data_IF_336760529147
#
_entry.id   IF_336760529147
#
_cell.length_a   1.000
_cell.length_b   1.000
_cell.length_c   1.000
_cell.angle_alpha   90.00
_cell.angle_beta   90.00
_cell.angle_gamma   90.00
#
_symmetry.space_group_name_H-M   'P 1'
#
loop_
_entity.id
_entity.type
_entity.pdbx_description
1 polymer ?
#
# COMPACT_ATOMS: atom_id res chain seq x y z
N UNK A 1 25.17 -28.44 18.04
CA UNK A 1 25.80 -28.94 16.65
C UNK A 1 24.75 -30.03 16.11
N UNK A 2 24.90 -30.02 14.65
CA UNK A 2 24.69 -31.67 13.85
C UNK A 2 25.35 -32.70 14.38
N UNK A 3 24.37 -33.61 13.69
CA UNK A 3 25.47 -35.03 13.90
C UNK A 3 26.03 -35.00 12.65
N UNK A 4 27.24 -35.47 12.75
CA UNK A 4 28.66 -35.70 11.45
C UNK A 4 28.08 -35.77 10.23
N UNK A 5 26.80 -36.70 10.57
CA UNK A 5 25.96 -37.42 9.16
C UNK A 5 25.36 -36.51 7.80
N UNK A 6 25.23 -34.69 8.97
CA UNK A 6 24.24 -33.99 8.45
C UNK A 6 24.72 -32.80 8.33
N UNK A 7 26.26 -32.78 9.12
CA UNK A 7 27.30 -31.45 9.01
C UNK A 7 28.17 -31.51 7.62
N UNK A 8 27.26 -30.28 7.15
CA UNK A 8 28.36 -30.14 5.58
C UNK A 8 29.74 -29.85 5.83
N UNK A 9 29.90 -29.09 6.70
CA UNK A 9 31.32 -28.44 7.18
C UNK A 9 31.63 -28.33 8.55
N UNK A 10 32.30 -30.32 9.02
CA UNK A 10 32.12 -30.93 10.24
C UNK A 10 33.74 -29.97 11.68
N UNK A 11 34.25 -28.54 10.76
CA UNK A 11 35.16 -28.06 12.06
C UNK A 11 34.63 -26.57 11.33
N UNK A 12 32.94 -26.16 11.32
CA UNK A 12 32.94 -24.86 11.41
C UNK A 12 31.28 -24.69 12.17
N UNK A 13 31.32 -24.37 13.35
CA UNK A 13 30.14 -24.08 14.44
C UNK A 13 28.66 -23.48 13.71
N UNK A 14 28.88 -22.88 12.88
CA UNK A 14 27.82 -21.68 12.26
C UNK A 14 27.78 -22.17 10.57
N UNK A 15 28.12 -23.82 10.80
CA UNK A 15 27.66 -23.85 9.01
C UNK A 15 27.51 -25.56 9.07
N UNK A 16 26.25 -25.80 9.08
CA UNK A 16 25.66 -27.30 8.86
C UNK A 16 24.47 -27.99 8.21
N UNK A 17 23.81 -27.22 8.27
CA UNK A 17 22.64 -27.98 7.24
C UNK A 17 21.44 -26.58 7.03
N UNK A 18 20.53 -27.18 5.78
CA UNK A 18 19.39 -26.54 5.80
C UNK A 18 18.37 -27.66 5.53
N UNK A 19 17.75 -27.43 6.50
CA UNK A 19 16.90 -28.64 6.79
C UNK A 19 15.50 -28.23 6.32
N UNK A 20 15.03 -26.94 6.39
CA UNK A 20 13.91 -26.78 6.07
C UNK A 20 14.06 -26.35 4.72
N UNK A 21 15.20 -25.94 4.27
CA UNK A 21 15.46 -25.85 2.81
C UNK A 21 14.95 -23.74 2.10
N UNK A 22 15.14 -23.53 3.23
CA UNK A 22 14.79 -21.88 3.22
C UNK A 22 16.13 -20.96 2.67
N UNK A 23 17.20 -21.98 2.16
CA UNK A 23 18.57 -21.51 1.72
C UNK A 23 19.29 -20.52 2.65
N UNK A 24 19.22 -20.50 4.05
CA UNK A 24 19.65 -20.36 5.30
C UNK A 24 20.62 -21.33 5.96
N UNK A 25 21.62 -20.99 6.71
CA UNK A 25 21.83 -22.44 7.24
C UNK A 25 21.65 -22.92 9.14
N UNK A 26 20.90 -23.87 9.17
CA UNK A 26 20.56 -24.14 10.66
C UNK A 26 21.61 -23.31 11.50
N UNK A 27 22.71 -23.45 11.37
CA UNK A 27 23.80 -23.28 12.53
C UNK A 27 24.40 -21.66 12.35
N UNK A 28 23.88 -21.06 11.41
CA UNK A 28 24.12 -19.49 11.21
C UNK A 28 24.49 -18.67 12.83
N UNK A 29 23.47 -18.71 13.95
CA UNK A 29 23.21 -18.51 14.80
C UNK A 29 24.60 -18.69 16.06
N UNK A 30 25.10 -19.94 15.65
CA UNK A 30 26.03 -21.07 16.36
C UNK A 30 25.49 -21.72 16.74
N UNK A 31 24.13 -22.42 16.85
CA UNK A 31 23.23 -23.52 17.38
C UNK A 31 22.83 -24.01 16.40
N UNK A 32 22.44 -24.85 16.20
CA UNK A 32 21.46 -25.95 15.40
C UNK A 32 20.02 -25.25 15.74
N UNK A 33 19.03 -24.17 14.86
CA UNK A 33 17.65 -23.72 15.30
C UNK A 33 17.32 -23.55 13.87
N UNK A 34 16.40 -24.17 13.63
CA UNK A 34 15.46 -23.79 12.03
C UNK A 34 14.31 -22.77 11.99
N UNK A 35 14.58 -22.00 12.92
CA UNK A 35 13.61 -20.99 13.03
C UNK A 35 14.56 -19.80 13.65
N UNK A 36 15.87 -19.54 13.90
CA UNK A 36 16.61 -18.54 14.02
C UNK A 36 18.12 -18.78 13.33
N UNK A 37 18.02 -18.98 12.13
CA UNK A 37 19.40 -19.20 10.79
C UNK A 37 19.46 -18.36 10.00
N UNK A 38 18.50 -17.18 10.28
CA UNK A 38 19.18 -16.22 9.49
C UNK A 38 18.72 -14.81 9.48
N UNK A 39 18.39 -13.72 8.83
CA UNK A 39 17.85 -12.51 8.79
C UNK A 39 16.45 -12.92 8.12
N UNK A 40 15.36 -12.57 9.12
CA UNK A 40 13.75 -12.71 8.99
C UNK A 40 13.18 -11.60 9.72
N UNK A 41 12.68 -10.77 8.55
CA UNK A 41 11.83 -9.42 9.04
C UNK A 41 10.64 -9.81 9.52
N UNK A 42 9.77 -10.77 8.78
CA UNK A 42 8.60 -11.26 9.47
C UNK A 42 8.52 -12.05 11.37
N UNK A 43 9.97 -12.38 11.74
CA UNK A 43 9.76 -13.03 12.79
C UNK A 43 9.01 -12.94 13.72
N UNK A 44 7.68 -14.19 14.11
CA UNK A 44 6.71 -14.12 15.03
C UNK A 44 5.53 -13.64 14.13
N UNK A 45 5.32 -13.61 12.84
CA UNK A 45 4.01 -13.37 12.48
C UNK A 45 3.67 -14.30 11.86
N UNK A 46 2.15 -14.75 12.23
CA UNK A 46 1.62 -16.08 11.80
C UNK A 46 1.15 -15.99 10.51
N UNK A 47 1.47 -16.22 9.76
CA UNK A 47 0.78 -16.13 8.48
C UNK A 47 0.26 -17.77 7.53
N UNK A 48 1.65 -18.49 7.74
CA UNK A 48 1.07 -19.70 7.09
C UNK A 48 1.90 -19.53 5.88
N UNK A 49 2.68 -18.79 5.85
CA UNK A 49 4.20 -18.63 4.76
C UNK A 49 5.29 -19.27 5.26
N UNK A 50 5.77 -19.94 6.26
CA UNK A 50 6.50 -20.44 6.88
C UNK A 50 7.55 -19.85 7.80
N UNK A 51 6.56 -19.04 9.75
CA UNK A 51 6.95 -18.53 10.15
C UNK A 51 8.66 -18.68 10.46
N UNK A 52 9.48 -20.12 10.01
CA UNK A 52 10.43 -20.71 10.05
C UNK A 52 11.23 -20.35 8.72
N UNK A 53 11.38 -19.60 7.55
CA UNK A 53 11.88 -19.31 6.71
C UNK A 53 13.06 -18.21 6.82
N UNK A 54 13.74 -17.66 6.56
CA UNK A 54 14.62 -16.42 6.42
C UNK A 54 14.29 -15.84 4.45
N UNK A 55 14.49 -14.28 5.11
CA UNK A 55 14.30 -13.73 4.02
C UNK A 55 15.01 -14.05 2.95
N UNK A 56 16.08 -14.60 2.24
CA UNK A 56 16.46 -15.65 1.51
C UNK A 56 15.84 -16.64 0.98
N UNK A 57 15.15 -17.18 1.74
CA UNK A 57 14.25 -17.97 1.36
C UNK A 57 12.43 -18.12 1.01
N UNK A 58 12.86 -16.97 1.70
CA UNK A 58 11.03 -16.27 1.85
C UNK A 58 10.44 -15.72 0.50
N UNK A 59 9.90 -15.87 -0.26
CA UNK A 59 9.12 -14.95 -1.76
C UNK A 59 8.18 -13.89 -0.68
N UNK A 60 8.17 -13.64 0.27
CA UNK A 60 7.10 -12.71 0.93
C UNK A 60 7.24 -12.13 2.11
N UNK A 61 8.35 -11.65 1.94
CA UNK A 61 9.84 -11.31 3.30
C UNK A 61 8.77 -10.50 4.04
N UNK A 62 7.89 -9.61 4.31
CA UNK A 62 6.92 -9.02 5.47
C UNK A 62 5.59 -9.01 5.41
N UNK A 63 5.11 -10.61 4.79
CA UNK A 63 3.75 -10.88 4.44
C UNK A 63 2.86 -9.84 4.57
N UNK A 64 2.69 -8.95 3.37
CA UNK A 64 1.89 -8.18 3.07
C UNK A 64 1.05 -8.87 2.13
N UNK A 65 1.21 -10.05 1.12
CA UNK A 65 0.63 -11.13 0.21
C UNK A 65 1.08 -10.40 -1.08
N UNK A 66 2.47 -9.97 -1.23
CA UNK A 66 2.80 -9.27 -2.44
C UNK A 66 3.92 -9.90 -2.49
N UNK A 67 4.81 -10.74 -3.75
CA UNK A 67 5.72 -11.52 -3.44
C UNK A 67 6.80 -10.67 -3.79
N UNK A 68 8.10 -10.57 -3.06
CA UNK A 68 9.63 -9.78 -3.15
C UNK A 68 9.73 -9.22 -4.48
N UNK A 69 9.06 -9.94 -5.87
CA UNK A 69 9.90 -9.62 -6.96
C UNK A 69 8.40 -8.74 -7.41
N UNK A 70 7.56 -8.07 -7.04
CA UNK A 70 6.32 -7.39 -7.36
C UNK A 70 5.97 -6.33 -6.80
N UNK A 71 6.76 -6.31 -5.01
CA UNK A 71 6.47 -5.25 -4.31
C UNK A 71 7.77 -4.08 -3.96
N UNK A 72 7.48 -2.95 -3.77
CA UNK A 72 8.15 -1.88 -4.07
C UNK A 72 9.35 -1.93 -2.77
N UNK A 73 9.10 -2.41 -1.71
CA UNK A 73 9.94 -2.55 -0.68
C UNK A 73 9.50 -4.17 0.07
N UNK A 74 10.35 -5.27 -0.07
CA UNK A 74 9.78 -6.32 0.30
C UNK A 74 10.27 -6.38 1.90
N UNK A 75 10.63 -5.70 2.62
CA UNK A 75 10.43 -5.64 3.84
C UNK A 75 10.14 -4.33 4.90
N UNK A 76 8.65 -4.22 4.28
CA UNK A 76 7.74 -3.47 4.79
C UNK A 76 6.60 -2.92 4.27
N UNK A 77 5.44 -3.81 5.06
CA UNK A 77 4.03 -4.31 4.53
C UNK A 77 3.23 -3.08 4.61
N UNK A 78 3.72 -1.99 4.62
CA UNK A 78 2.55 -0.71 4.14
C UNK A 78 3.36 0.05 3.05
N UNK A 79 4.21 -0.90 2.43
CA UNK A 79 4.76 -0.30 1.00
C UNK A 79 4.78 -1.03 0.36
N UNK A 80 4.13 -1.38 -1.01
CA UNK A 80 4.00 -2.58 -1.84
C UNK A 80 3.88 -2.29 -3.43
N UNK A 81 2.67 -2.07 -3.78
CA UNK A 81 2.79 -1.58 -5.25
C UNK A 81 1.26 -0.37 -5.21
N UNK A 82 0.97 -0.07 -6.67
CA UNK A 82 -0.13 0.50 -6.85
C UNK A 82 -0.59 0.43 -7.76
N UNK A 83 -1.74 -0.65 -7.35
CA UNK A 83 -1.87 -1.35 -8.87
C UNK A 83 -3.09 -0.63 -9.87
N UNK A 84 -3.81 0.04 -9.14
CA UNK A 84 -5.01 1.02 -9.80
C UNK A 84 -4.41 1.81 -10.42
N UNK A 85 -3.04 2.87 -10.32
CA UNK A 85 -2.50 3.68 -10.73
C UNK A 85 -2.39 5.02 -10.34
N UNK A 86 -2.94 5.44 -9.11
CA UNK A 86 -4.26 6.36 -8.63
C UNK A 86 -3.05 6.84 -7.61
N UNK A 87 -1.50 6.87 -7.81
CA UNK A 87 -0.19 7.23 -7.14
C UNK A 87 -0.03 7.13 -5.30
N UNK A 88 -1.07 6.43 -4.83
CA UNK A 88 -0.92 5.70 -3.42
C UNK A 88 -0.90 4.26 -3.65
N UNK A 89 -0.28 3.70 -2.26
CA UNK A 89 0.60 2.64 -2.41
C UNK A 89 -1.17 1.64 -1.57
N UNK A 90 -0.61 0.65 -2.44
CA UNK A 90 -2.19 -0.10 -1.93
C UNK A 90 -2.13 -1.07 -0.52
N UNK A 91 -0.95 -1.09 0.13
CA UNK A 91 -0.82 -1.39 1.03
C UNK A 91 -0.40 -0.39 2.60
N UNK A 92 -0.26 0.97 2.22
CA UNK A 92 -0.08 1.69 3.26
C UNK A 92 -1.25 1.86 4.43
N UNK A 93 -2.54 2.15 4.24
CA UNK A 93 -3.23 1.76 5.45
C UNK A 93 -3.15 0.50 6.42
N UNK A 94 -3.65 -0.82 5.84
CA UNK A 94 -3.73 -1.81 6.46
C UNK A 94 -2.11 -2.76 6.54
N UNK A 95 -1.73 -2.38 5.74
CA UNK A 95 -0.21 -3.94 5.45
C UNK A 95 -0.32 -4.69 5.08
N UNK A 96 -1.15 -4.74 3.74
CA UNK A 96 -1.83 -5.73 2.35
C UNK A 96 -2.89 -4.76 1.75
N UNK A 97 -2.55 -5.28 0.14
CA UNK A 97 -3.20 -4.61 -1.09
C UNK A 97 -4.70 -4.50 -0.75
N UNK A 98 -5.19 -2.92 -1.43
CA UNK A 98 -6.50 -2.74 -0.84
C UNK A 98 -6.78 -1.54 -1.67
N UNK A 99 -6.69 -1.06 -3.10
CA UNK A 99 -6.89 -0.22 -4.07
C UNK A 99 -8.02 0.66 -3.42
N UNK A 100 -8.82 0.24 -2.42
CA UNK A 100 -10.23 1.47 -2.13
C UNK A 100 -10.06 1.99 -0.84
N UNK A 101 -8.95 1.74 -0.07
CA UNK A 101 -8.25 2.55 0.73
C UNK A 101 -6.57 2.44 0.88
N UNK A 102 -6.39 3.08 0.64
CA UNK A 102 -4.81 3.22 0.43
C UNK A 102 -4.26 4.78 0.47
N UNK A 103 -5.41 5.42 0.50
CA UNK A 103 -4.90 7.51 0.97
C UNK A 103 -5.95 8.17 1.19
N UNK A 104 -5.79 9.33 1.48
CA UNK A 104 -6.67 9.67 1.50
C UNK A 104 -7.68 10.25 0.83
N UNK A 105 -8.76 10.17 0.75
CA UNK A 105 -9.91 10.14 -0.06
C UNK A 105 -10.70 11.03 0.57
N UNK A 106 -11.34 11.81 -0.22
CA UNK A 106 -12.27 13.02 0.38
C UNK A 106 -13.95 12.47 0.32
N UNK A 107 -13.99 12.31 -0.95
CA UNK A 107 -15.49 11.27 -1.59
C UNK A 107 -15.46 10.17 -1.81
N UNK A 108 -15.00 9.31 -0.54
CA UNK A 108 -14.60 8.12 -0.11
C UNK A 108 -16.18 7.95 0.36
N UNK A 109 -17.13 7.06 -1.03
CA UNK A 109 -18.64 6.25 -0.54
C UNK A 109 -19.30 6.90 -1.89
N UNK A 110 -18.74 8.11 -2.62
CA UNK A 110 -19.40 9.04 -3.22
C UNK A 110 -19.52 8.04 -4.65
N UNK A 111 -20.40 7.46 -5.33
CA UNK A 111 -20.74 7.08 -6.27
C UNK A 111 -20.74 7.66 -8.22
N UNK A 112 -19.92 8.41 -8.39
CA UNK A 112 -20.02 9.20 -9.62
C UNK A 112 -19.50 8.86 -10.60
N UNK A 113 -18.69 7.46 -10.71
CA UNK A 113 -17.88 6.98 -11.94
C UNK A 113 -16.61 7.87 -12.45
N UNK A 114 -15.72 8.67 -11.58
CA UNK A 114 -14.69 8.95 -11.72
C UNK A 114 -13.54 8.27 -11.10
N UNK A 115 -13.91 6.85 -10.59
CA UNK A 115 -12.97 6.26 -9.46
C UNK A 115 -13.02 6.51 -8.00
N UNK A 116 -14.16 5.70 -7.74
CA UNK A 116 -14.71 6.06 -6.08
C UNK A 116 -12.79 4.99 -5.65
N UNK A 117 -12.53 4.42 -6.22
CA UNK A 117 -11.01 3.81 -5.77
C UNK A 117 -9.83 4.77 -5.48
N UNK A 118 -10.36 5.98 -6.29
CA UNK A 118 -8.64 6.78 -6.24
C UNK A 118 -8.42 7.87 -4.90
N UNK A 119 -7.27 7.61 -4.93
CA UNK A 119 -6.68 8.71 -3.38
C UNK A 119 -6.96 9.98 -3.85
N UNK A 120 -7.08 11.17 -3.47
CA UNK A 120 -6.96 12.65 -3.39
C UNK A 120 -5.72 13.12 -4.37
N UNK A 121 -4.46 11.94 -4.08
CA UNK A 121 -3.50 12.61 -4.97
C UNK A 121 -3.40 11.96 -6.19
N UNK A 122 -4.21 11.00 -6.65
CA UNK A 122 -4.32 10.69 -8.30
C UNK A 122 -5.92 10.85 -8.63
N UNK A 123 -6.55 11.85 -8.03
CA UNK A 123 -7.78 11.74 -8.57
C UNK A 123 -7.63 13.48 -8.81
N UNK A 124 -8.16 13.78 -9.71
CA UNK A 124 -8.34 14.81 -11.06
C UNK A 124 -9.38 16.14 -10.13
N UNK A 125 -10.35 15.55 -9.39
CA UNK A 125 -11.53 16.03 -9.07
C UNK A 125 -11.75 15.40 -7.66
N UNK A 126 -11.38 16.36 -6.50
CA UNK A 126 -11.01 15.61 -4.68
C UNK A 126 -12.60 15.48 -4.20
N UNK A 127 -13.58 16.07 -4.72
CA UNK A 127 -14.71 16.60 -4.07
C UNK A 127 -16.18 16.00 -5.14
N UNK A 128 -15.18 15.85 -6.34
CA UNK A 128 -16.51 15.08 -7.27
C UNK A 128 -18.00 16.26 -7.65
N UNK A 129 -17.65 17.66 -7.40
CA UNK A 129 -18.31 18.66 -7.92
C UNK A 129 -18.12 18.58 -9.24
N UNK A 130 -17.66 17.98 -10.26
CA UNK A 130 -17.29 18.62 -11.46
C UNK A 130 -16.27 19.32 -11.97
N UNK A 131 -15.91 20.52 -11.04
CA UNK A 131 -14.71 21.35 -11.28
C UNK A 131 -13.27 20.42 -11.13
N UNK A 132 -12.67 20.34 -11.94
CA UNK A 132 -11.17 19.93 -11.85
C UNK A 132 -10.41 20.87 -10.75
N UNK A 133 -9.32 19.92 -9.89
CA UNK A 133 -8.62 20.48 -8.61
C UNK A 133 -7.85 21.85 -9.10
N UNK A 134 -7.57 21.66 -10.41
CA UNK A 134 -6.65 22.77 -10.99
C UNK A 134 -7.58 23.91 -11.33
N UNK A 135 -8.65 23.91 -11.95
CA UNK A 135 -9.24 24.98 -11.80
C UNK A 135 -10.54 25.42 -10.55
N UNK A 136 -10.69 24.50 -9.44
CA UNK A 136 -11.30 24.67 -8.67
C UNK A 136 -10.73 25.39 -7.26
N UNK A 137 -10.98 26.94 -6.74
CA UNK A 137 -10.47 27.25 -5.55
C UNK A 137 -10.51 26.61 -4.33
N UNK A 138 -11.52 25.24 -3.93
CA UNK A 138 -11.17 24.84 -2.86
C UNK A 138 -11.52 23.32 -3.28
N UNK A 139 -10.52 22.30 -3.59
CA UNK A 139 -10.90 21.01 -4.39
C UNK A 139 -11.16 19.85 -3.07
N UNK A 140 -11.82 20.35 -2.60
CA UNK A 140 -12.05 19.63 -1.22
C UNK A 140 -13.17 20.02 -0.97
N UNK A 141 -14.19 20.82 -0.88
CA UNK A 141 -15.26 21.85 -0.97
C UNK A 141 -16.33 21.23 -1.81
N UNK A 142 -17.11 20.72 -2.16
CA UNK A 142 -18.24 20.79 -3.15
C UNK A 142 -19.45 21.50 -3.72
N UNK A 143 -18.90 22.69 -2.57
CA UNK A 143 -20.18 23.68 -2.99
C UNK A 143 -19.43 25.04 -3.11
N UNK A 144 -18.05 24.86 -3.62
CA UNK A 144 -16.99 25.66 -3.40
C UNK A 144 -15.50 25.86 -4.48
N UNK A 145 -16.44 26.11 -6.08
CA UNK A 145 -15.21 25.83 -6.65
C UNK A 145 -14.60 26.99 -7.65
N UNK A 146 -15.79 27.86 -8.21
CA UNK A 146 -15.22 28.94 -9.21
C UNK A 146 -16.24 29.98 -9.43
N UNK A 147 -16.12 31.41 -9.55
CA UNK A 147 -17.04 32.34 -10.85
C UNK A 147 -16.43 32.29 -11.77
N UNK A 148 -17.00 31.47 -13.03
CA UNK A 148 -16.32 31.22 -14.29
C UNK A 148 -17.08 32.53 -15.24
N UNK A 149 -18.30 33.08 -14.95
CA UNK A 149 -19.32 33.79 -15.75
C UNK A 149 -19.13 35.32 -14.95
N UNK A 150 -18.46 35.57 -13.83
CA UNK A 150 -18.38 36.94 -12.95
C UNK A 150 -19.25 37.17 -12.82
N UNK A 151 -20.45 36.84 -12.26
CA UNK A 151 -21.32 36.83 -11.86
C UNK A 151 -21.76 37.23 -10.02
N UNK A 152 -20.61 36.46 -9.63
CA UNK A 152 -20.15 36.84 -8.05
C UNK A 152 -21.36 35.86 -7.54
N UNK A 153 -22.13 34.78 -7.73
CA UNK A 153 -22.41 33.78 -7.02
C UNK A 153 -20.78 32.38 -7.51
N UNK A 154 -20.99 31.61 -6.80
CA UNK A 154 -20.18 30.59 -6.53
C UNK A 154 -20.49 29.36 -7.87
N UNK A 155 -20.18 28.84 -8.64
CA UNK A 155 -20.64 28.00 -9.42
C UNK A 155 -21.31 26.06 -8.87
N UNK A 156 -20.56 26.31 -7.62
CA UNK A 156 -20.99 24.92 -7.58
C UNK A 156 -21.76 24.72 -6.14
N UNK A 157 -22.14 26.33 -5.86
CA UNK A 157 -23.33 26.56 -5.12
C UNK A 157 -24.35 25.68 -5.03
N UNK A 158 -24.75 24.93 -5.64
CA UNK A 158 -25.57 23.66 -5.64
C UNK A 158 -24.97 21.83 -4.90
N UNK A 159 -23.36 21.79 -5.11
CA UNK A 159 -22.56 20.99 -5.13
C UNK A 159 -22.17 20.09 -6.38
N UNK A 160 -22.45 20.85 -7.45
CA UNK A 160 -21.78 20.20 -8.82
C UNK A 160 -21.84 21.73 -9.79
N UNK A 161 -20.53 21.86 -10.29
CA UNK A 161 -20.40 23.01 -11.29
C UNK A 161 -21.72 23.08 -12.25
N UNK A 162 -22.44 24.47 -12.42
CA UNK A 162 -23.52 24.44 -13.06
C UNK A 162 -23.66 25.88 -12.94
N UNK A 163 -23.36 27.07 -14.32
CA UNK A 163 -23.58 28.01 -14.35
C UNK A 163 -24.75 28.68 -14.64
N UNK A 164 -25.98 28.17 -14.64
CA UNK A 164 -27.59 28.20 -14.84
C UNK A 164 -28.03 28.16 -13.16
N UNK A 165 -27.51 27.38 -12.08
CA UNK A 165 -28.04 27.06 -11.17
C UNK A 165 -26.95 27.30 -9.47
N UNK A 166 -26.09 28.69 -9.44
CA UNK A 166 -25.02 28.95 -8.65
C UNK A 166 -25.92 29.80 -7.93
N UNK A 167 -26.66 30.14 -7.66
CA UNK A 167 -27.45 31.57 -7.01
C UNK A 167 -29.16 31.94 -7.33
N UNK A 168 -29.66 33.05 -6.21
CA UNK A 168 -29.81 33.92 -6.67
C UNK A 168 -30.21 35.06 -7.55
N UNK A 169 -30.52 34.90 -9.29
CA UNK A 169 -30.55 35.43 -10.37
C UNK A 169 -31.21 37.20 -9.51
N UNK A 170 -30.75 37.71 -9.10
CA UNK A 170 -31.47 39.11 -8.35
C UNK A 170 -31.28 40.17 -9.85
N UNK A 171 -32.05 40.35 -10.84
CA UNK A 171 -32.04 40.95 -12.11
C UNK A 171 -33.46 42.21 -12.08
#
# INVERSE_FOLDING_TARGET
NADDEFDTEDNNEVICSDDDADTCDDCSSGTYDVSDDGADNDLGWSTGNGETLCDAGDPDDDNDTVLDGDDTDSFDAYICLDDDADTCDDCSQQGSPNTSNDGADNDLGWETGNGETLCDAGDPDDDNDQSLDDDDSDPFDEYLCSDVDGDTCEDCSSGTYDLNNDGDDYD
#
